data_IF_435047387904
#
_entry.id   IF_435047387904
#
_cell.length_a   1.000
_cell.length_b   1.000
_cell.length_c   1.000
_cell.angle_alpha   90.00
_cell.angle_beta   90.00
_cell.angle_gamma   90.00
#
_symmetry.space_group_name_H-M   'P 1'
#
loop_
_entity.id
_entity.type
_entity.pdbx_description
1 polymer ?
#
# COMPACT_ATOMS: atom_id res chain seq x y z
N UNK A 1 -7.84 12.51 -15.86
CA UNK A 1 -7.74 11.10 -14.91
C UNK A 1 -6.38 11.58 -13.77
N UNK A 2 -7.02 11.22 -12.63
CA UNK A 2 -6.27 11.41 -11.75
C UNK A 2 -5.38 9.89 -11.38
N UNK A 3 -4.07 10.24 -10.96
CA UNK A 3 -2.78 9.36 -10.91
C UNK A 3 -2.55 8.90 -9.72
N UNK A 4 -3.20 9.92 -8.80
CA UNK A 4 -2.87 9.86 -7.75
C UNK A 4 -3.89 8.53 -6.34
N UNK A 5 -3.78 7.49 -6.84
CA UNK A 5 -3.94 6.05 -6.13
C UNK A 5 -3.28 5.41 -4.67
N UNK A 6 -2.02 5.93 -4.58
CA UNK A 6 -1.03 5.36 -3.89
C UNK A 6 -0.23 4.05 -4.45
N UNK A 7 -0.23 3.11 -3.89
CA UNK A 7 0.48 1.32 -4.22
C UNK A 7 0.08 1.31 -5.40
N UNK A 8 -1.30 1.52 -6.10
CA UNK A 8 -1.51 1.14 -7.30
C UNK A 8 -1.03 1.66 -8.45
N UNK A 9 -0.48 3.71 -8.23
CA UNK A 9 -0.19 3.88 -9.48
C UNK A 9 0.48 3.63 -10.76
N UNK A 10 1.65 2.66 -10.27
CA UNK A 10 2.09 1.46 -11.51
C UNK A 10 1.37 1.29 -12.64
N UNK A 11 0.36 0.87 -11.97
CA UNK A 11 -0.98 0.05 -13.39
C UNK A 11 -1.51 0.72 -13.69
N UNK A 12 -1.65 2.41 -13.27
CA UNK A 12 -2.51 3.54 -13.92
C UNK A 12 -1.22 4.07 -14.84
N UNK A 13 -0.01 4.45 -14.53
CA UNK A 13 0.82 4.88 -15.51
C UNK A 13 1.21 3.91 -16.55
N UNK A 14 1.12 2.75 -16.37
CA UNK A 14 1.22 1.66 -17.57
C UNK A 14 0.17 1.84 -18.34
N UNK A 15 -0.92 2.03 -17.92
CA UNK A 15 -2.16 2.09 -18.64
C UNK A 15 -1.91 3.13 -19.63
N UNK A 16 -1.81 4.94 -19.35
CA UNK A 16 -1.29 5.64 -19.21
C UNK A 16 -0.54 5.74 -20.76
N UNK A 17 0.72 5.11 -20.43
CA UNK A 17 1.55 4.84 -21.52
C UNK A 17 1.59 4.13 -22.40
N UNK A 18 1.17 2.99 -22.05
CA UNK A 18 0.08 2.15 -23.60
C UNK A 18 -0.44 3.40 -24.23
N UNK A 19 -1.70 3.90 -24.01
CA UNK A 19 -2.60 5.16 -24.77
C UNK A 19 -1.81 5.80 -25.10
N UNK A 20 -0.66 6.47 -24.60
CA UNK A 20 0.34 7.59 -25.10
C UNK A 20 0.93 6.82 -26.97
N UNK A 21 1.70 5.35 -26.11
CA UNK A 21 2.19 4.94 -27.49
C UNK A 21 1.14 4.77 -28.60
N UNK A 22 0.19 4.10 -28.07
CA UNK A 22 -1.07 3.78 -29.14
C UNK A 22 -1.81 4.63 -30.05
N UNK A 23 -1.64 6.06 -29.58
CA UNK A 23 -1.98 7.45 -30.02
C UNK A 23 -1.13 8.22 -30.99
N UNK A 24 0.68 7.74 -30.50
CA UNK A 24 1.53 8.35 -31.35
C UNK A 24 1.97 9.30 -31.25
N UNK A 25 1.61 9.73 -29.51
CA UNK A 25 2.62 10.71 -28.61
C UNK A 25 3.94 10.71 -28.41
N UNK A 26 4.19 9.15 -28.03
CA UNK A 26 5.45 8.61 -27.77
C UNK A 26 5.64 7.40 -28.56
N UNK A 27 7.14 6.97 -28.85
CA UNK A 27 7.78 5.62 -28.78
C UNK A 27 8.01 4.75 -27.65
N UNK A 28 8.61 5.45 -26.85
CA UNK A 28 8.92 5.42 -25.59
C UNK A 28 8.64 5.84 -24.34
N UNK A 29 8.55 5.14 -23.49
CA UNK A 29 7.81 5.62 -22.00
C UNK A 29 8.78 5.04 -20.79
N UNK A 30 9.20 5.96 -19.66
CA UNK A 30 10.24 5.29 -18.82
C UNK A 30 8.99 5.79 -17.44
N UNK A 31 8.72 4.78 -16.81
CA UNK A 31 7.91 4.77 -15.40
C UNK A 31 9.03 4.23 -14.35
N UNK A 32 9.13 5.16 -13.21
CA UNK A 32 10.75 5.06 -12.48
C UNK A 32 9.79 6.04 -11.13
N UNK A 33 9.95 4.92 -9.67
CA UNK A 33 9.83 5.39 -8.69
C UNK A 33 10.65 5.42 -7.73
N UNK A 34 10.48 6.28 -6.61
CA UNK A 34 11.61 6.62 -5.67
C UNK A 34 10.47 6.58 -4.25
N UNK A 35 11.10 6.17 -3.19
CA UNK A 35 10.36 6.52 -1.73
C UNK A 35 11.07 6.87 -0.94
N UNK A 36 11.69 7.71 -0.57
CA UNK A 36 12.33 8.15 1.10
C UNK A 36 11.90 8.31 1.91
N UNK A 37 10.52 7.09 2.23
CA UNK A 37 9.72 7.42 3.85
C UNK A 37 9.95 6.99 5.12
N UNK A 38 11.00 6.40 4.72
CA UNK A 38 12.30 6.14 6.16
C UNK A 38 13.46 7.24 6.45
N UNK A 39 13.55 8.13 5.75
CA UNK A 39 14.80 9.13 5.83
C UNK A 39 13.96 10.87 5.78
N UNK A 40 13.01 10.86 4.79
CA UNK A 40 12.45 12.16 5.32
C UNK A 40 11.88 12.58 6.50
N UNK A 41 12.50 13.47 6.76
CA UNK A 41 12.46 14.38 7.66
C UNK A 41 11.20 14.76 8.09
N UNK A 42 10.52 15.35 6.91
CA UNK A 42 8.91 15.78 6.88
C UNK A 42 8.10 14.77 6.34
N UNK A 43 6.77 14.26 7.29
CA UNK A 43 5.63 13.68 6.59
C UNK A 43 4.59 14.71 6.53
N UNK A 44 4.51 14.36 4.53
CA UNK A 44 3.41 15.63 4.25
C UNK A 44 1.97 15.19 5.14
N UNK A 45 1.58 15.99 5.70
CA UNK A 45 0.28 16.22 6.71
C UNK A 45 -1.06 15.81 5.79
N UNK A 46 -2.21 15.12 6.06
CA UNK A 46 -3.34 15.17 5.20
C UNK A 46 -3.77 16.65 4.69
N UNK A 47 -3.89 16.98 3.55
CA UNK A 47 -4.14 18.12 3.00
C UNK A 47 -5.67 18.23 3.32
N UNK A 48 -5.44 19.81 4.37
CA UNK A 48 -7.38 19.89 4.81
C UNK A 48 -8.46 20.50 3.94
N UNK A 49 -7.73 20.53 3.07
CA UNK A 49 -8.78 21.16 1.99
C UNK A 49 -9.22 20.03 1.17
N UNK A 50 -8.71 18.34 1.04
CA UNK A 50 -9.70 17.74 0.58
C UNK A 50 -10.90 16.79 1.58
N UNK A 51 -11.71 16.83 0.98
CA UNK A 51 -13.44 16.37 1.82
C UNK A 51 -12.69 15.09 2.36
N UNK A 52 -12.01 13.91 2.25
CA UNK A 52 -11.80 12.92 3.17
C UNK A 52 -11.06 13.55 4.11
N UNK A 53 -10.16 14.00 3.83
CA UNK A 53 -9.30 14.61 5.86
C UNK A 53 -10.62 15.23 6.52
N UNK A 54 -10.84 15.97 6.10
CA UNK A 54 -11.68 17.04 6.57
C UNK A 54 -13.00 16.13 7.73
N UNK A 55 -13.44 15.25 6.91
CA UNK A 55 -14.82 13.90 8.21
C UNK A 55 -13.90 13.26 8.81
N UNK A 56 -12.33 12.83 8.86
CA UNK A 56 -11.66 11.40 8.53
C UNK A 56 -10.27 11.85 10.08
N UNK A 57 -9.49 12.94 10.01
CA UNK A 57 -8.51 13.23 11.15
C UNK A 57 -9.55 13.97 12.18
N UNK A 58 -10.42 14.81 12.50
CA UNK A 58 -10.67 15.32 13.49
C UNK A 58 -11.29 14.11 14.10
N UNK A 59 -11.52 13.00 13.86
CA UNK A 59 -12.23 11.75 14.66
C UNK A 59 -11.14 10.72 14.70
N UNK A 60 -9.82 10.55 14.34
CA UNK A 60 -8.46 10.12 14.81
C UNK A 60 -8.24 8.73 13.72
N UNK A 61 -9.30 8.68 12.40
CA UNK A 61 -8.48 8.31 11.38
C UNK A 61 -7.13 8.78 10.41
N UNK A 62 -5.77 9.12 11.32
CA UNK A 62 -4.93 9.48 10.83
C UNK A 62 -3.76 8.75 10.15
N UNK A 63 -4.34 7.99 8.82
CA UNK A 63 -3.65 7.51 7.87
C UNK A 63 -3.72 6.01 8.37
N UNK A 64 -3.15 5.31 6.53
CA UNK A 64 -3.49 4.21 6.31
C UNK A 64 -4.09 2.85 7.82
N UNK A 65 -2.86 3.03 8.69
CA UNK A 65 -3.08 1.66 9.54
C UNK A 65 -4.47 1.77 9.89
N UNK A 66 -4.89 3.17 10.31
CA UNK A 66 -6.14 2.90 11.18
C UNK A 66 -7.64 2.72 10.35
N UNK A 67 -7.15 3.44 9.17
CA UNK A 67 -8.14 3.11 8.04
C UNK A 67 -8.76 1.39 7.60
N UNK A 68 -7.63 0.78 7.38
CA UNK A 68 -7.17 -0.94 7.33
C UNK A 68 -7.91 -1.39 8.75
N UNK A 69 -7.58 -1.39 9.59
CA UNK A 69 -7.92 -1.72 11.07
C UNK A 69 -9.53 -1.73 11.26
N UNK A 70 -10.18 -1.03 10.63
CA UNK A 70 -11.72 -0.55 10.63
C UNK A 70 -11.98 -2.05 9.71
N UNK A 71 -11.78 -2.11 8.80
CA UNK A 71 -11.58 -2.58 7.84
C UNK A 71 -11.15 -4.52 7.84
N UNK A 72 -10.44 -4.43 8.88
CA UNK A 72 -9.69 -5.96 9.32
C UNK A 72 -10.89 -6.04 10.48
N UNK A 73 -11.50 -5.43 11.18
CA UNK A 73 -12.56 -5.79 12.46
C UNK A 73 -13.47 -6.51 11.71
N UNK A 74 -14.79 -5.60 10.40
CA UNK A 74 -15.17 -5.76 10.15
C UNK A 74 -14.96 -7.34 9.39
N UNK A 75 -13.96 -7.45 8.95
CA UNK A 75 -13.89 -8.82 8.30
C UNK A 75 -13.48 -10.29 9.48
N UNK A 76 -13.23 -9.82 10.77
CA UNK A 76 -13.30 -10.52 11.89
C UNK A 76 -14.86 -11.06 11.89
N UNK A 77 -15.57 -9.60 12.28
CA UNK A 77 -17.03 -10.16 12.63
C UNK A 77 -17.80 -10.29 11.79
N UNK A 78 -17.63 -10.47 10.40
CA UNK A 78 -18.17 -11.69 9.23
C UNK A 78 -18.02 -12.89 9.17
N UNK A 79 -16.76 -13.43 9.09
CA UNK A 79 -15.96 -14.98 8.92
C UNK A 79 -15.32 -15.05 10.08
N UNK A 80 -15.55 -14.75 11.44
CA UNK A 80 -15.37 -15.12 12.55
C UNK A 80 -13.50 -14.52 12.85
N UNK A 81 -13.52 -14.07 14.22
CA UNK A 81 -12.12 -14.02 14.78
C UNK A 81 -10.96 -14.25 14.41
N UNK A 82 -11.27 -16.43 14.65
CA UNK A 82 -10.13 -17.02 15.00
C UNK A 82 -9.65 -17.13 13.54
N UNK A 83 -10.39 -17.54 12.72
CA UNK A 83 -9.80 -18.21 11.24
C UNK A 83 -9.33 -16.88 10.86
N UNK A 84 -10.15 -15.73 10.79
CA UNK A 84 -9.34 -14.15 9.95
C UNK A 84 -8.07 -13.76 10.54
N UNK A 85 -8.01 -14.38 11.96
CA UNK A 85 -6.53 -13.76 12.62
C UNK A 85 -5.43 -14.66 12.10
N UNK A 86 -5.73 -16.25 11.59
CA UNK A 86 -5.31 -17.25 11.15
C UNK A 86 -4.33 -16.72 10.00
N UNK A 87 -5.56 -16.67 9.11
CA UNK A 87 -5.86 -15.99 7.70
C UNK A 87 -4.39 -14.99 7.25
N UNK A 88 -4.53 -13.78 8.11
CA UNK A 88 -3.73 -12.65 8.54
C UNK A 88 -2.16 -12.60 8.81
N UNK A 89 -2.63 -13.72 9.78
CA UNK A 89 -1.00 -14.51 9.84
C UNK A 89 0.02 -15.30 9.28
N UNK A 90 -0.63 -15.85 8.62
CA UNK A 90 -0.12 -16.85 7.81
C UNK A 90 0.39 -16.06 6.10
N UNK A 91 -0.59 -15.15 5.77
CA UNK A 91 -0.24 -13.73 4.61
C UNK A 91 1.11 -13.34 5.02
N UNK A 92 1.17 -13.00 6.54
CA UNK A 92 2.34 -12.32 7.09
C UNK A 92 3.90 -12.95 6.92
N UNK A 93 3.77 -14.55 7.79
CA UNK A 93 4.75 -15.53 7.53
C UNK A 93 4.93 -15.69 6.39
N UNK A 94 4.19 -15.75 5.35
CA UNK A 94 4.33 -16.67 3.47
C UNK A 94 4.92 -15.49 3.46
N UNK A 95 4.72 -13.52 2.96
CA UNK A 95 5.29 -12.62 3.03
C UNK A 95 6.22 -12.57 3.30
N UNK A 96 6.94 -13.19 4.40
CA UNK A 96 8.19 -12.91 5.10
C UNK A 96 9.42 -14.24 4.65
N UNK A 97 8.51 -15.19 4.31
CA UNK A 97 9.37 -16.47 3.65
C UNK A 97 9.60 -16.19 2.49
N UNK A 98 9.25 -15.17 1.35
CA UNK A 98 9.29 -14.69 0.37
C UNK A 98 10.74 -13.68 0.41
N UNK A 99 10.58 -12.68 1.22
CA UNK A 99 11.67 -12.09 1.98
C UNK A 99 12.70 -12.60 2.12
N UNK A 100 12.86 -13.29 2.50
CA UNK A 100 14.07 -14.24 3.15
C UNK A 100 14.98 -14.79 1.41
N UNK A 101 14.20 -15.04 0.37
CA UNK A 101 14.70 -15.35 -0.49
C UNK A 101 15.00 -14.56 -1.73
N UNK A 102 14.89 -12.85 -1.40
CA UNK A 102 15.06 -11.99 -2.08
C UNK A 102 16.66 -11.11 -1.29
N UNK A 103 17.91 -11.34 -1.85
CA UNK A 103 18.94 -10.71 -1.45
C UNK A 103 19.09 -9.05 -1.01
N UNK A 104 17.57 -8.55 -1.87
CA UNK A 104 17.33 -7.12 -1.97
C UNK A 104 16.25 -6.65 -0.65
N UNK A 105 16.17 -7.40 0.23
CA UNK A 105 14.82 -7.22 0.86
C UNK A 105 15.37 -6.92 2.21
N UNK A 106 14.72 -5.62 2.90
CA UNK A 106 14.92 -5.23 4.10
C UNK A 106 14.94 -5.80 4.78
N UNK A 107 14.03 -7.45 5.20
CA UNK A 107 13.69 -8.24 5.66
C UNK A 107 14.13 -9.57 5.49
N UNK A 108 15.56 -9.76 4.84
CA UNK A 108 15.90 -11.26 4.49
C UNK A 108 16.45 -12.08 5.56
N UNK A 109 17.14 -11.49 6.62
CA UNK A 109 17.97 -12.04 7.50
C UNK A 109 16.58 -12.43 9.21
N UNK A 110 15.40 -11.88 8.58
CA UNK A 110 14.58 -12.07 10.34
C UNK A 110 13.71 -13.00 9.63
N UNK A 111 13.67 -14.32 9.60
CA UNK A 111 12.38 -15.22 9.68
C UNK A 111 11.10 -14.60 10.92
N UNK A 112 10.01 -15.14 10.31
CA UNK A 112 8.73 -14.84 11.10
C UNK A 112 7.78 -16.41 11.42
N UNK A 113 7.34 -16.69 12.31
CA UNK A 113 6.30 -17.77 12.84
C UNK A 113 5.68 -17.40 13.51
N UNK A 114 3.93 -18.21 12.90
CA UNK A 114 3.17 -18.06 13.79
C UNK A 114 2.97 -19.08 14.51
N UNK A 115 2.58 -19.40 15.85
CA UNK A 115 1.97 -20.25 16.25
C UNK A 115 0.29 -19.91 16.58
#
# INVERSE_FOLDING_TARGET
MVTSVGGSSFIIHIAHAIAAIRAGYCEVALVTHGEAGRSARNRAGANGSEPGPQFEVPYGIIGPPISYSMACRRYMELYGEDKTRQALAEIAVSTRKWAQLNPKAYMKDQPMSFR
#
